data_IF_943405792401
#
_entry.id   IF_943405792401
#
_cell.length_a   1.000
_cell.length_b   1.000
_cell.length_c   1.000
_cell.angle_alpha   90.00
_cell.angle_beta   90.00
_cell.angle_gamma   90.00
#
_symmetry.space_group_name_H-M   'P 1'
#
loop_
_entity.id
_entity.type
_entity.pdbx_description
1 polymer ?
#
# COMPACT_ATOMS: atom_id res chain seq x y z
N UNK A 1 -30.24 -4.59 67.88
CA UNK A 1 -29.29 -4.47 66.90
C UNK A 1 -29.34 -4.30 65.54
N UNK A 2 -29.05 -3.40 64.93
CA UNK A 2 -28.64 -3.40 63.51
C UNK A 2 -29.60 -3.44 62.35
N UNK A 3 -30.16 -2.42 61.94
CA UNK A 3 -29.86 -2.03 61.11
C UNK A 3 -28.78 -1.84 60.00
N UNK A 4 -29.01 -1.97 58.79
CA UNK A 4 -28.53 -1.50 57.42
C UNK A 4 -29.50 -2.09 56.13
N UNK A 5 -30.32 -2.12 55.34
CA UNK A 5 -30.87 -0.85 54.57
C UNK A 5 -29.40 -0.47 53.58
N UNK A 6 -29.17 -0.67 52.76
CA UNK A 6 -28.35 -0.82 51.34
C UNK A 6 -29.08 -1.88 50.07
N UNK A 7 -29.76 -1.98 48.89
CA UNK A 7 -29.41 -0.28 48.19
C UNK A 7 -30.65 -0.12 47.22
N UNK A 8 -31.26 0.52 47.17
CA UNK A 8 -32.52 1.27 45.89
C UNK A 8 -31.49 1.92 45.49
N UNK A 9 -30.42 1.60 44.89
CA UNK A 9 -29.29 2.37 44.10
C UNK A 9 -29.92 2.86 42.58
N UNK A 10 -30.71 2.64 42.03
CA UNK A 10 -31.32 2.74 40.63
C UNK A 10 -32.16 3.67 40.35
N UNK A 11 -33.18 4.18 41.45
CA UNK A 11 -33.97 4.69 41.41
C UNK A 11 -34.22 6.21 42.61
N UNK A 12 -33.56 7.17 41.79
CA UNK A 12 -33.75 8.89 42.31
C UNK A 12 -32.57 9.70 42.24
N UNK A 13 -32.69 10.66 41.20
CA UNK A 13 -31.95 12.20 40.89
C UNK A 13 -32.07 12.22 39.58
N UNK A 14 -32.75 13.46 38.69
CA UNK A 14 -33.75 14.45 39.15
C UNK A 14 -32.85 14.95 40.26
N UNK A 15 -31.23 15.91 39.55
CA UNK A 15 -31.03 17.41 39.98
C UNK A 15 -30.18 17.48 38.97
N UNK A 16 -30.27 18.58 38.16
CA UNK A 16 -29.80 20.25 38.24
C UNK A 16 -28.52 20.53 37.46
N UNK A 17 -28.41 20.82 36.64
CA UNK A 17 -27.12 21.22 36.22
C UNK A 17 -26.47 21.97 37.18
N UNK A 18 -24.86 22.04 36.93
CA UNK A 18 -23.98 22.27 37.58
C UNK A 18 -23.69 23.97 36.73
N UNK A 19 -23.75 24.88 37.68
CA UNK A 19 -23.76 26.20 37.59
C UNK A 19 -22.10 26.83 38.10
N UNK A 20 -21.40 26.96 37.16
CA UNK A 20 -20.02 27.63 37.05
C UNK A 20 -20.30 29.36 37.29
N UNK A 21 -20.88 29.36 38.67
CA UNK A 21 -20.60 31.01 38.61
C UNK A 21 -21.02 31.73 40.25
N UNK A 22 -20.30 30.81 41.14
CA UNK A 22 -20.57 31.69 42.55
C UNK A 22 -18.88 32.23 42.87
N UNK A 23 -18.52 33.64 42.58
CA UNK A 23 -17.41 34.13 42.97
C UNK A 23 -17.30 34.19 44.91
N UNK A 24 -16.48 34.61 45.61
CA UNK A 24 -15.81 35.25 46.51
C UNK A 24 -14.39 35.46 47.34
N UNK A 25 -14.10 36.66 47.14
CA UNK A 25 -13.17 36.81 47.88
C UNK A 25 -12.80 38.59 48.05
N UNK A 26 -14.03 39.00 48.86
CA UNK A 26 -13.56 40.15 49.94
C UNK A 26 -12.00 40.65 49.38
N UNK A 27 -12.70 42.86 49.34
CA UNK A 27 -12.25 43.56 50.32
C UNK A 27 -12.40 44.96 50.13
N UNK A 28 -13.38 45.35 51.01
CA UNK A 28 -13.10 46.86 51.99
C UNK A 28 -13.28 48.42 51.28
N UNK A 29 -13.73 49.09 51.86
CA UNK A 29 -14.22 50.90 52.07
C UNK A 29 -14.79 51.50 51.11
N UNK A 30 -15.33 52.50 51.17
CA UNK A 30 -15.47 53.17 52.55
C UNK A 30 -16.54 54.53 51.96
N UNK A 31 -17.49 54.56 52.83
CA UNK A 31 -18.69 56.01 53.01
C UNK A 31 -17.72 56.97 52.53
N UNK A 32 -18.57 57.86 51.88
CA UNK A 32 -20.44 58.68 51.86
C UNK A 32 -20.43 59.64 50.74
N UNK A 33 -21.33 59.92 50.29
CA UNK A 33 -22.25 61.00 50.06
C UNK A 33 -21.84 62.30 49.45
N UNK A 34 -22.72 62.56 47.89
CA UNK A 34 -23.25 63.67 48.11
C UNK A 34 -23.78 64.27 46.44
N UNK A 35 -24.57 63.45 46.31
CA UNK A 35 -26.24 64.20 45.83
C UNK A 35 -25.54 65.05 44.13
N UNK A 36 -25.82 64.94 42.73
CA UNK A 36 -27.06 64.18 42.28
C UNK A 36 -26.49 64.46 40.90
N UNK A 37 -27.40 63.17 40.45
CA UNK A 37 -28.39 63.28 39.00
C UNK A 37 -27.77 63.51 37.82
N UNK A 38 -27.48 62.34 37.39
CA UNK A 38 -27.48 62.01 36.09
C UNK A 38 -26.44 60.29 35.80
N UNK A 39 -26.98 59.61 35.20
CA UNK A 39 -26.83 58.00 34.81
C UNK A 39 -26.68 58.20 33.37
N UNK A 40 -25.15 57.74 32.91
CA UNK A 40 -23.40 57.24 33.49
C UNK A 40 -23.07 56.87 31.46
N UNK A 41 -21.82 57.11 31.80
CA UNK A 41 -20.48 56.78 30.92
C UNK A 41 -20.75 57.29 29.47
N UNK A 42 -20.33 58.56 29.56
CA UNK A 42 -18.99 58.96 27.97
C UNK A 42 -17.95 59.18 28.93
N UNK A 43 -17.08 59.30 27.83
CA UNK A 43 -15.73 58.97 28.52
C UNK A 43 -14.41 58.18 28.45
N UNK A 44 -14.46 57.03 27.22
CA UNK A 44 -14.06 56.95 26.39
C UNK A 44 -12.10 57.37 26.35
N UNK A 45 -11.51 56.66 25.95
CA UNK A 45 -10.15 56.78 25.85
C UNK A 45 -9.25 56.21 27.22
N UNK A 46 -8.23 55.47 27.29
CA UNK A 46 -7.32 55.27 25.62
C UNK A 46 -6.71 53.97 26.56
N UNK A 47 -7.17 53.25 25.82
CA UNK A 47 -5.72 51.64 25.46
C UNK A 47 -6.53 50.74 26.07
N UNK A 48 -7.00 49.54 26.30
CA UNK A 48 -6.34 48.30 26.17
C UNK A 48 -7.44 47.33 24.39
N UNK A 49 -6.92 46.71 24.38
CA UNK A 49 -7.23 46.58 23.17
C UNK A 49 -8.09 45.09 22.76
N UNK A 50 -8.20 44.50 21.29
CA UNK A 50 -9.39 43.18 20.98
C UNK A 50 -10.16 42.63 22.22
N UNK A 51 -11.34 41.72 22.28
CA UNK A 51 -11.45 41.02 20.33
C UNK A 51 -12.63 41.25 20.19
N UNK A 52 -12.78 41.63 18.28
CA UNK A 52 -13.89 41.40 17.85
C UNK A 52 -14.66 40.33 17.97
N UNK A 53 -15.70 41.08 18.85
CA UNK A 53 -17.15 40.42 18.71
C UNK A 53 -18.05 40.99 17.70
N UNK A 54 -18.24 40.72 16.61
CA UNK A 54 -19.10 40.72 15.32
C UNK A 54 -20.29 40.01 15.77
N UNK A 55 -21.24 40.20 16.73
CA UNK A 55 -22.45 39.81 17.26
C UNK A 55 -23.07 40.29 16.02
N UNK A 56 -23.33 40.06 14.50
CA UNK A 56 -24.86 40.26 13.78
C UNK A 56 -25.44 40.58 14.51
N UNK A 57 -26.25 41.34 14.91
CA UNK A 57 -27.62 41.71 15.07
C UNK A 57 -28.31 41.15 14.17
N UNK A 58 -28.95 40.19 14.47
CA UNK A 58 -30.04 39.63 13.38
C UNK A 58 -31.39 40.61 13.28
N UNK A 59 -31.25 41.52 12.70
CA UNK A 59 -32.57 42.25 12.52
C UNK A 59 -33.65 41.34 11.96
N UNK A 60 -35.15 41.31 13.05
CA UNK A 60 -36.52 39.93 12.59
C UNK A 60 -36.61 40.87 11.56
N UNK A 61 -36.77 39.90 9.66
CA UNK A 61 -37.26 40.32 8.74
C UNK A 61 -37.78 41.61 8.40
N UNK A 62 -39.55 41.42 9.07
CA UNK A 62 -40.33 42.30 9.60
C UNK A 62 -39.55 44.32 9.67
N UNK A 63 -38.76 44.29 9.83
CA UNK A 63 -37.52 45.17 9.75
C UNK A 63 -37.53 45.99 8.48
N UNK A 64 -37.19 44.95 7.70
CA UNK A 64 -36.91 45.80 6.55
C UNK A 64 -37.36 45.13 5.24
N UNK A 65 -38.48 44.51 5.64
CA UNK A 65 -39.48 44.73 4.81
C UNK A 65 -41.10 44.24 5.40
N UNK A 66 -41.75 44.90 5.30
CA UNK A 66 -43.44 44.68 5.04
C UNK A 66 -43.84 43.89 4.92
N UNK A 67 -44.93 43.06 6.11
CA UNK A 67 -45.57 41.64 5.95
C UNK A 67 -46.33 41.50 4.38
N UNK A 68 -46.64 42.81 3.98
CA UNK A 68 -47.27 42.82 2.78
C UNK A 68 -46.32 42.97 1.62
N UNK A 69 -45.08 43.47 1.93
CA UNK A 69 -43.93 43.20 0.75
C UNK A 69 -43.28 42.35 0.67
N UNK A 70 -43.15 41.43 1.81
CA UNK A 70 -42.93 39.85 1.95
C UNK A 70 -43.74 39.22 1.16
N UNK A 71 -45.41 39.08 1.70
CA UNK A 71 -45.62 38.17 1.02
C UNK A 71 -45.91 38.63 -0.72
N UNK A 72 -46.00 39.32 -0.48
CA UNK A 72 -45.55 40.24 -2.20
C UNK A 72 -44.54 39.27 -3.12
N UNK A 73 -43.30 39.72 -2.31
CA UNK A 73 -42.06 39.32 -3.16
C UNK A 73 -42.12 37.21 -2.73
N UNK A 74 -42.92 36.93 -1.57
CA UNK A 74 -43.18 35.59 -1.88
C UNK A 74 -44.40 35.18 -2.75
N UNK A 75 -44.98 35.92 -3.57
CA UNK A 75 -45.78 35.29 -4.09
C UNK A 75 -45.62 35.86 -5.57
N UNK A 76 -44.24 36.43 -5.59
CA UNK A 76 -43.61 36.59 -7.34
C UNK A 76 -42.95 35.09 -7.40
N UNK A 77 -42.15 34.90 -5.91
CA UNK A 77 -41.31 33.55 -5.67
C UNK A 77 -42.16 32.35 -6.29
N UNK A 78 -43.23 32.28 -5.85
CA UNK A 78 -44.12 31.26 -5.72
C UNK A 78 -44.81 31.22 -7.10
N UNK A 79 -44.90 32.64 -7.88
CA UNK A 79 -45.57 32.15 -9.30
C UNK A 79 -44.07 32.63 -10.29
N UNK A 80 -43.43 32.42 -9.79
CA UNK A 80 -41.80 32.52 -10.66
C UNK A 80 -41.39 31.26 -10.28
N UNK A 81 -41.91 30.22 -10.48
CA UNK A 81 -41.73 28.57 -10.45
C UNK A 81 -40.48 28.64 -11.20
N UNK A 82 -39.01 27.98 -10.23
CA UNK A 82 -38.09 27.52 -11.12
C UNK A 82 -39.01 25.99 -11.96
N UNK A 83 -39.19 26.27 -12.82
CA UNK A 83 -40.04 25.29 -13.18
C UNK A 83 -38.60 24.28 -14.38
N UNK A 84 -37.89 23.75 -13.03
CA UNK A 84 -36.92 22.58 -13.64
C UNK A 84 -36.78 21.13 -12.31
N UNK A 85 -38.11 20.65 -13.52
CA UNK A 85 -37.86 18.86 -12.62
C UNK A 85 -36.75 18.53 -13.58
N UNK A 86 -36.61 18.86 -14.84
CA UNK A 86 -35.75 17.98 -16.02
C UNK A 86 -34.64 17.46 -15.02
N UNK A 87 -33.92 16.67 -14.77
CA UNK A 87 -32.37 16.13 -14.27
C UNK A 87 -31.98 16.55 -15.67
N UNK A 88 -31.38 16.51 -16.57
CA UNK A 88 -30.62 16.52 -17.89
C UNK A 88 -30.76 17.98 -18.04
N UNK A 89 -31.45 19.05 -17.62
CA UNK A 89 -31.12 20.54 -17.25
C UNK A 89 -30.45 20.62 -17.05
N UNK A 90 -30.94 20.34 -15.78
CA UNK A 90 -30.17 20.46 -14.11
C UNK A 90 -28.95 20.27 -14.31
N UNK A 91 -28.22 18.84 -14.95
CA UNK A 91 -27.00 18.16 -15.03
C UNK A 91 -26.18 19.25 -15.90
N UNK A 92 -26.84 19.37 -17.40
CA UNK A 92 -26.27 20.06 -18.44
C UNK A 92 -25.49 21.45 -17.75
N UNK A 93 -26.79 22.33 -17.00
CA UNK A 93 -26.19 23.21 -15.58
C UNK A 93 -24.91 23.45 -14.86
N UNK A 94 -24.90 21.63 -14.61
CA UNK A 94 -23.68 21.86 -13.42
C UNK A 94 -22.36 21.56 -13.86
N UNK A 95 -22.74 20.71 -15.32
CA UNK A 95 -21.40 20.68 -16.20
C UNK A 95 -21.22 22.43 -16.92
N UNK A 96 -22.32 23.34 -17.16
CA UNK A 96 -21.74 24.59 -17.63
C UNK A 96 -21.48 25.53 -17.03
N UNK A 97 -20.94 24.95 -15.37
CA UNK A 97 -21.14 26.00 -14.54
C UNK A 97 -21.69 27.18 -14.19
N UNK A 98 -23.23 26.83 -14.83
CA UNK A 98 -24.29 28.03 -14.04
C UNK A 98 -25.03 27.05 -12.65
N UNK A 99 -25.81 28.84 -12.65
CA UNK A 99 -26.20 28.25 -11.28
C UNK A 99 -27.60 27.13 -11.44
N UNK A 100 -27.52 26.12 -10.60
CA UNK A 100 -28.22 25.06 -10.47
C UNK A 100 -29.08 24.77 -8.89
N UNK A 101 -30.09 24.15 -8.94
CA UNK A 101 -30.74 24.11 -7.66
C UNK A 101 -30.78 22.24 -7.68
N UNK A 102 -30.41 21.47 -6.48
CA UNK A 102 -30.73 20.34 -6.89
C UNK A 102 -31.69 20.00 -5.18
N UNK A 103 -32.31 20.78 -4.12
CA UNK A 103 -33.41 20.81 -3.76
C UNK A 103 -34.29 20.32 -3.94
N UNK A 104 -35.01 21.09 -5.38
CA UNK A 104 -36.12 20.63 -6.15
C UNK A 104 -36.48 19.16 -5.82
N UNK A 105 -35.25 18.20 -5.85
CA UNK A 105 -35.48 16.65 -6.32
C UNK A 105 -35.32 16.15 -4.63
N UNK A 106 -36.84 15.69 -4.61
CA UNK A 106 -37.17 15.38 -2.88
C UNK A 106 -37.43 14.02 -2.87
N UNK A 107 -38.24 13.28 -3.86
CA UNK A 107 -37.99 12.21 -3.93
C UNK A 107 -37.10 11.23 -4.18
N UNK A 108 -36.79 9.44 -3.82
CA UNK A 108 -35.79 8.88 -3.79
C UNK A 108 -35.49 8.36 -5.22
N UNK A 109 -36.84 8.24 -6.07
CA UNK A 109 -36.78 8.04 -7.70
C UNK A 109 -35.94 8.94 -8.42
N UNK A 110 -36.25 10.32 -7.66
CA UNK A 110 -35.48 11.53 -8.43
C UNK A 110 -34.58 11.46 -8.29
N UNK A 111 -33.81 11.70 -7.08
CA UNK A 111 -32.43 10.95 -6.45
C UNK A 111 -31.77 10.22 -7.16
N UNK A 112 -32.13 8.97 -7.41
CA UNK A 112 -31.73 8.23 -8.41
C UNK A 112 -31.51 8.23 -9.18
N UNK A 113 -32.58 9.39 -10.19
CA UNK A 113 -32.42 9.71 -12.05
C UNK A 113 -30.96 10.60 -12.12
N UNK A 114 -31.61 11.61 -11.17
CA UNK A 114 -30.08 12.31 -10.89
C UNK A 114 -28.58 12.01 -10.83
N UNK A 115 -28.37 11.26 -10.04
CA UNK A 115 -27.21 10.34 -9.66
C UNK A 115 -26.82 9.96 -11.34
N UNK A 116 -28.02 8.91 -12.00
CA UNK A 116 -27.99 7.98 -13.01
C UNK A 116 -27.15 9.01 -14.40
N UNK A 117 -28.27 10.35 -14.49
CA UNK A 117 -27.75 11.17 -15.17
C UNK A 117 -26.38 12.34 -15.09
N UNK A 118 -26.40 12.29 -13.88
CA UNK A 118 -24.51 12.66 -13.03
C UNK A 118 -23.44 11.76 -13.93
N UNK A 119 -23.80 10.34 -13.85
CA UNK A 119 -22.65 9.44 -14.40
C UNK A 119 -22.93 9.60 -15.90
N UNK A 120 -23.46 9.70 -16.40
CA UNK A 120 -23.61 9.19 -17.73
C UNK A 120 -22.28 10.96 -18.53
N UNK A 121 -22.37 11.67 -17.46
CA UNK A 121 -20.97 12.77 -17.96
C UNK A 121 -19.55 12.57 -18.28
N UNK A 122 -19.26 11.72 -17.06
CA UNK A 122 -18.51 11.52 -16.70
C UNK A 122 -17.16 12.65 -16.16
N UNK A 123 -18.16 13.32 -15.89
CA UNK A 123 -17.08 14.32 -15.43
C UNK A 123 -17.43 14.27 -13.45
N UNK A 124 -16.27 14.43 -12.84
CA UNK A 124 -15.89 13.80 -11.36
C UNK A 124 -16.57 15.27 -10.29
N UNK A 125 -16.37 16.16 -11.03
CA UNK A 125 -16.65 17.27 -9.80
C UNK A 125 -18.69 17.31 -9.86
N UNK A 126 -19.23 17.12 -11.10
CA UNK A 126 -20.67 16.83 -11.55
C UNK A 126 -21.26 15.94 -10.58
N UNK A 127 -20.62 14.48 -10.53
CA UNK A 127 -20.44 13.35 -10.15
C UNK A 127 -20.63 13.62 -8.40
N UNK A 128 -19.48 14.00 -7.90
CA UNK A 128 -19.09 14.44 -6.50
C UNK A 128 -20.30 15.17 -6.06
N UNK A 129 -20.62 16.28 -6.51
CA UNK A 129 -21.51 17.39 -6.40
C UNK A 129 -23.10 16.66 -5.75
N UNK A 130 -23.46 16.14 -7.02
CA UNK A 130 -24.81 15.18 -6.55
C UNK A 130 -24.44 13.52 -5.85
N UNK A 131 -23.57 13.36 -5.67
CA UNK A 131 -23.07 12.52 -4.35
C UNK A 131 -23.25 12.91 -2.90
N UNK A 132 -22.84 14.37 -2.81
CA UNK A 132 -22.41 14.86 -1.58
C UNK A 132 -23.93 15.57 -1.19
N UNK A 133 -24.87 15.58 -2.20
CA UNK A 133 -26.21 16.72 -1.49
C UNK A 133 -27.15 15.07 -1.76
N UNK A 134 -26.76 13.91 -2.23
CA UNK A 134 -27.49 12.90 -2.06
C UNK A 134 -27.30 12.18 -0.20
N UNK A 135 -25.85 12.29 0.17
CA UNK A 135 -25.49 12.07 1.16
C UNK A 135 -25.62 13.06 2.49
N UNK A 136 -26.09 14.69 2.16
CA UNK A 136 -27.18 15.21 2.58
C UNK A 136 -28.57 15.16 3.33
N UNK A 137 -28.85 14.29 2.22
CA UNK A 137 -30.85 14.34 2.14
C UNK A 137 -31.09 13.15 2.73
N UNK A 138 -30.06 12.17 2.56
CA UNK A 138 -30.57 10.86 2.75
C UNK A 138 -29.93 10.24 3.94
N UNK A 139 -30.81 9.10 4.37
CA UNK A 139 -30.27 8.12 5.38
C UNK A 139 -28.94 7.17 4.89
N UNK A 140 -28.36 6.97 6.04
CA UNK A 140 -26.95 6.37 5.19
C UNK A 140 -26.89 5.12 4.89
N UNK A 141 -28.29 4.39 5.08
CA UNK A 141 -28.36 3.35 4.89
C UNK A 141 -28.76 3.50 3.07
N UNK A 142 -29.65 4.10 2.90
CA UNK A 142 -30.36 4.46 1.35
C UNK A 142 -29.36 4.95 0.60
N UNK A 143 -28.51 5.90 1.01
CA UNK A 143 -27.39 6.37 0.75
C UNK A 143 -26.18 5.12 0.09
N UNK A 144 -25.94 4.32 0.88
CA UNK A 144 -25.13 3.39 0.79
C UNK A 144 -25.49 2.21 0.01
N UNK A 145 -26.95 2.10 -0.01
CA UNK A 145 -27.64 1.21 -0.93
C UNK A 145 -27.68 1.68 -2.41
N UNK A 146 -27.79 3.23 -2.78
CA UNK A 146 -28.17 3.85 -4.22
C UNK A 146 -26.43 4.34 -4.76
N UNK A 147 -25.60 4.51 -3.72
CA UNK A 147 -24.14 4.53 -4.56
C UNK A 147 -23.62 3.49 -4.64
N UNK A 148 -23.32 1.98 -4.00
CA UNK A 148 -23.22 0.91 -4.40
C UNK A 148 -23.51 -0.16 -5.22
N UNK A 149 -24.71 0.56 -6.10
CA UNK A 149 -24.81 0.27 -7.30
C UNK A 149 -24.12 0.59 -8.57
N UNK A 150 -23.69 2.00 -8.44
CA UNK A 150 -22.85 2.88 -9.29
C UNK A 150 -21.58 3.01 -9.30
N UNK A 151 -20.78 2.06 -9.71
CA UNK A 151 -19.20 2.23 -9.64
C UNK A 151 -18.63 3.70 -9.84
N UNK A 152 -18.80 4.12 -10.63
CA UNK A 152 -18.44 5.90 -10.97
C UNK A 152 -18.76 6.67 -9.87
N UNK A 153 -20.18 6.59 -9.16
CA UNK A 153 -20.42 7.29 -8.21
C UNK A 153 -19.56 6.97 -7.14
N UNK A 154 -19.20 5.58 -6.61
CA UNK A 154 -18.91 4.77 -5.93
C UNK A 154 -17.59 5.27 -5.29
N UNK A 155 -16.53 5.50 -6.42
CA UNK A 155 -14.87 5.76 -7.14
C UNK A 155 -14.85 6.98 -6.43
N UNK A 156 -15.75 7.67 -7.09
CA UNK A 156 -15.64 9.51 -6.83
C UNK A 156 -16.17 10.15 -5.03
N UNK A 157 -16.64 9.06 -4.70
CA UNK A 157 -17.13 9.43 -3.37
C UNK A 157 -16.09 8.41 -2.33
N UNK A 158 -15.37 7.33 -2.77
CA UNK A 158 -14.30 6.77 -1.88
C UNK A 158 -13.07 8.08 -2.31
N UNK A 159 -12.59 8.37 -3.53
CA UNK A 159 -11.65 9.85 -3.42
C UNK A 159 -12.21 10.97 -2.50
N UNK A 160 -12.90 11.51 -2.77
CA UNK A 160 -13.52 12.22 -2.41
C UNK A 160 -13.22 12.24 -0.28
N UNK A 161 -13.47 10.90 -0.06
CA UNK A 161 -13.70 10.57 1.60
C UNK A 161 -11.62 10.65 1.57
N UNK A 162 -11.51 9.71 1.12
CA UNK A 162 -9.59 9.57 0.91
C UNK A 162 -9.03 11.18 0.85
N UNK A 163 -9.91 11.85 -0.04
CA UNK A 163 -8.65 13.59 -0.13
C UNK A 163 -9.20 14.01 1.28
N UNK A 164 -10.34 13.66 1.70
CA UNK A 164 -10.82 14.29 3.31
C UNK A 164 -10.35 14.13 4.75
N UNK A 165 -9.33 13.12 4.20
CA UNK A 165 -9.41 12.37 5.67
C UNK A 165 -9.85 11.30 6.46
N UNK A 166 -11.58 11.75 6.40
CA UNK A 166 -12.30 10.75 6.72
C UNK A 166 -12.28 9.45 6.98
N UNK A 167 -11.50 9.02 7.61
CA UNK A 167 -10.98 7.50 7.62
C UNK A 167 -11.42 6.05 8.08
N UNK A 168 -12.43 7.13 9.30
CA UNK A 168 -13.38 6.29 9.66
C UNK A 168 -14.82 5.99 8.85
N UNK A 169 -15.21 7.43 8.72
CA UNK A 169 -16.73 7.30 7.75
C UNK A 169 -16.59 5.99 6.54
N UNK A 170 -15.00 6.05 5.91
CA UNK A 170 -14.92 5.38 4.89
C UNK A 170 -14.76 4.01 5.10
N UNK A 171 -14.01 3.52 6.33
CA UNK A 171 -13.86 2.38 6.92
C UNK A 171 -15.51 1.92 6.67
N UNK A 172 -16.38 2.46 7.96
CA UNK A 172 -17.65 2.04 7.73
C UNK A 172 -18.27 1.60 6.85
N UNK A 173 -18.17 2.85 5.34
CA UNK A 173 -18.72 2.60 4.77
C UNK A 173 -18.34 1.62 3.22
N UNK A 174 -17.01 1.49 3.37
CA UNK A 174 -16.75 0.40 2.72
C UNK A 174 -16.49 -1.29 3.17
N UNK A 175 -17.01 -1.39 4.18
CA UNK A 175 -17.14 -2.76 5.58
C UNK A 175 -18.48 -2.88 4.99
N UNK A 176 -19.53 -1.50 4.88
CA UNK A 176 -20.71 -2.12 4.79
C UNK A 176 -21.54 -2.81 3.02
N UNK A 177 -20.48 -2.62 2.56
CA UNK A 177 -20.13 -2.72 0.68
C UNK A 177 -19.85 -4.55 0.31
N UNK A 178 -18.65 -4.48 1.77
CA UNK A 178 -17.93 -5.44 1.60
C UNK A 178 -16.70 -6.22 0.88
N UNK A 179 -16.21 -4.90 0.67
CA UNK A 179 -14.81 -5.03 -0.35
C UNK A 179 -13.57 -4.47 0.71
N UNK A 180 -13.09 -6.09 1.01
CA UNK A 180 -12.00 -5.70 1.68
C UNK A 180 -10.82 -5.10 1.47
N UNK A 181 -10.47 -5.10 0.06
CA UNK A 181 -9.33 -4.95 -0.97
C UNK A 181 -9.75 -3.56 -0.53
N UNK A 182 -10.58 -2.86 -1.13
CA UNK A 182 -10.81 -1.42 -0.93
C UNK A 182 -10.15 -0.52 0.55
N UNK A 183 -10.62 -1.20 1.23
CA UNK A 183 -10.17 -1.16 3.12
C UNK A 183 -8.68 -0.87 3.22
N UNK A 184 -8.50 -2.45 2.96
CA UNK A 184 -6.74 -2.64 3.10
C UNK A 184 -5.85 -1.16 2.28
N UNK A 185 -6.17 -1.13 0.92
CA UNK A 185 -5.51 -0.32 -0.04
C UNK A 185 -5.73 1.53 0.59
N UNK A 186 -7.06 1.58 1.05
CA UNK A 186 -7.08 3.20 1.91
C UNK A 186 -5.95 2.96 3.12
N UNK A 187 -5.99 1.41 4.15
CA UNK A 187 -4.99 1.81 5.07
C UNK A 187 -3.61 1.88 4.38
N UNK A 188 -3.20 1.58 3.40
CA UNK A 188 -1.77 1.47 2.31
C UNK A 188 -1.62 2.59 2.04
N UNK A 189 -2.76 3.30 1.69
CA UNK A 189 -2.37 5.02 0.85
C UNK A 189 -2.17 5.91 2.31
N UNK A 190 -2.75 6.16 3.25
CA UNK A 190 -2.97 6.47 4.28
C UNK A 190 -1.76 6.29 5.27
N UNK A 191 -0.72 5.17 5.23
CA UNK A 191 0.54 4.82 5.99
C UNK A 191 1.62 5.34 5.15
N UNK A 192 1.68 5.49 3.79
CA UNK A 192 2.81 5.53 2.95
C UNK A 192 3.44 6.90 3.77
N UNK A 193 2.95 8.03 3.85
CA UNK A 193 3.76 9.22 4.51
C UNK A 193 4.06 8.92 6.36
N UNK A 194 4.18 7.96 6.78
CA UNK A 194 4.11 7.87 7.96
C UNK A 194 5.59 7.28 8.03
N UNK A 195 6.76 8.13 8.29
CA UNK A 195 8.10 8.07 8.65
C UNK A 195 8.77 6.98 9.42
N UNK A 196 8.09 6.69 10.40
CA UNK A 196 8.49 5.52 11.48
C UNK A 196 7.86 4.69 11.21
N UNK A 197 8.84 3.23 11.56
CA UNK A 197 8.59 1.58 11.50
C UNK A 197 7.07 1.81 12.20
N UNK A 198 7.44 2.12 13.70
CA UNK A 198 7.04 2.37 14.78
C UNK A 198 5.50 3.01 14.91
N UNK A 199 5.70 3.91 13.89
CA UNK A 199 4.00 4.36 13.42
C UNK A 199 3.20 3.92 12.60
N UNK A 200 3.75 3.27 11.66
CA UNK A 200 2.91 2.33 10.87
C UNK A 200 2.75 1.08 11.55
N UNK A 201 3.77 0.38 12.50
CA UNK A 201 3.08 -0.79 12.91
C UNK A 201 1.44 -0.95 13.80
N UNK A 202 2.42 0.47 14.78
CA UNK A 202 1.05 0.79 15.72
C UNK A 202 -0.28 0.92 14.91
N UNK A 203 0.11 1.36 13.87
CA UNK A 203 -1.39 1.98 13.28
C UNK A 203 -2.31 0.94 12.46
N UNK A 204 -1.20 -0.48 11.80
CA UNK A 204 -1.32 -1.61 11.31
C UNK A 204 -1.97 -2.39 12.33
N UNK A 205 -1.57 -2.38 13.48
CA UNK A 205 -1.90 -3.38 14.97
C UNK A 205 -3.59 -2.49 14.98
N UNK A 206 -3.90 -0.91 14.99
CA UNK A 206 -5.37 -0.74 15.43
C UNK A 206 -5.91 -1.51 14.00
N UNK A 207 -5.79 -1.23 13.09
CA UNK A 207 -6.78 -1.47 11.72
C UNK A 207 -6.87 -3.09 12.17
N UNK A 208 -5.95 -3.51 12.32
CA UNK A 208 -5.71 -5.39 12.46
C UNK A 208 -6.95 -5.77 13.55
N UNK A 209 -6.89 -4.88 14.90
CA UNK A 209 -7.90 -5.18 15.53
C UNK A 209 -9.60 -4.38 15.39
N UNK A 210 -9.59 -3.45 14.42
CA UNK A 210 -10.94 -2.83 14.06
C UNK A 210 -11.80 -4.02 12.89
N UNK A 211 -10.28 -4.33 11.91
CA UNK A 211 -10.81 -4.47 10.78
C UNK A 211 -11.00 -5.94 10.26
N UNK A 212 -9.87 -6.81 11.18
CA UNK A 212 -9.54 -8.15 10.67
C UNK A 212 -10.61 -9.03 10.85
N UNK A 213 -11.94 -9.16 11.67
CA UNK A 213 -12.59 -10.10 11.52
C UNK A 213 -13.93 -9.83 9.98
N UNK A 214 -14.10 -8.78 9.71
CA UNK A 214 -14.67 -7.67 8.56
C UNK A 214 -14.06 -8.21 7.24
N UNK A 215 -12.87 -9.04 7.25
CA UNK A 215 -11.99 -9.09 5.93
C UNK A 215 -12.47 -10.75 5.90
N UNK A 216 -13.17 -11.00 4.36
CA UNK A 216 -13.76 -12.51 4.57
C UNK A 216 -12.17 -13.53 3.39
N UNK A 217 -11.34 -12.79 2.98
CA UNK A 217 -10.46 -13.26 2.27
C UNK A 217 -9.43 -13.34 3.28
N UNK A 218 -9.09 -15.06 3.47
CA UNK A 218 -7.85 -15.53 4.31
C UNK A 218 -6.26 -15.07 3.45
N UNK A 219 -6.40 -15.17 2.35
CA UNK A 219 -5.44 -14.41 1.80
C UNK A 219 -4.78 -12.90 1.94
N UNK A 220 -5.49 -11.96 1.97
CA UNK A 220 -5.37 -10.85 2.58
C UNK A 220 -5.17 -11.24 4.02
N UNK A 221 -5.95 -11.46 4.59
CA UNK A 221 -5.57 -11.85 6.28
C UNK A 221 -3.93 -12.04 6.35
N UNK A 222 -3.32 -13.51 5.70
CA UNK A 222 -2.27 -13.57 5.68
C UNK A 222 -1.16 -12.57 5.32
N UNK A 223 -1.46 -11.96 4.41
CA UNK A 223 -0.59 -10.51 3.91
C UNK A 223 -0.42 -9.83 5.19
N UNK A 224 -1.47 -9.06 5.79
CA UNK A 224 -1.38 -7.91 7.05
C UNK A 224 -0.65 -8.81 7.79
N UNK A 225 -0.94 -9.48 8.12
CA UNK A 225 -0.17 -10.38 9.41
C UNK A 225 1.33 -10.50 9.02
N UNK A 226 1.60 -10.95 7.50
CA UNK A 226 3.02 -11.29 7.66
C UNK A 226 3.62 -9.98 6.96
N UNK A 227 2.86 -8.99 6.93
CA UNK A 227 3.29 -7.44 6.68
C UNK A 227 4.07 -6.83 8.36
N UNK A 228 2.90 -7.48 9.40
CA UNK A 228 3.39 -6.94 10.41
C UNK A 228 4.18 -7.54 11.09
N UNK A 229 4.59 -8.98 10.93
CA UNK A 229 6.06 -9.57 11.23
C UNK A 229 7.07 -9.10 10.77
N UNK A 230 6.80 -8.46 9.53
CA UNK A 230 8.16 -7.68 8.31
C UNK A 230 8.60 -6.17 9.18
N UNK A 231 7.39 -5.86 9.61
CA UNK A 231 7.70 -4.00 10.23
C UNK A 231 8.10 -4.41 11.80
N UNK A 232 8.00 -5.93 12.46
CA UNK A 232 8.45 -5.65 13.96
C UNK A 232 9.80 -6.34 13.68
N UNK A 233 10.19 -7.36 12.83
CA UNK A 233 11.70 -8.00 12.40
C UNK A 233 12.57 -6.04 12.56
N UNK A 234 11.65 -5.60 11.68
CA UNK A 234 12.62 -4.17 10.42
C UNK A 234 12.48 -3.35 12.17
N UNK A 235 11.86 -3.41 13.20
CA UNK A 235 11.97 -2.71 14.15
C UNK A 235 13.12 -3.05 15.06
N UNK A 236 13.00 -4.54 15.78
CA UNK A 236 13.63 -5.72 16.42
C UNK A 236 15.55 -5.01 15.99
N UNK A 237 15.61 -5.60 14.31
CA UNK A 237 17.00 -5.13 14.13
C UNK A 237 17.33 -3.44 13.23
N UNK A 238 16.28 -2.61 13.38
CA UNK A 238 16.85 -1.34 13.17
C UNK A 238 17.05 -1.53 11.85
N UNK A 239 16.29 -2.19 10.89
CA UNK A 239 16.26 -2.21 9.40
C UNK A 239 15.54 -1.12 8.23
N UNK A 240 16.21 -0.77 7.87
CA UNK A 240 15.88 0.48 6.70
C UNK A 240 15.61 -0.65 5.42
N UNK A 241 15.61 -1.88 5.48
CA UNK A 241 14.97 -2.58 4.31
C UNK A 241 13.73 -2.44 3.60
N UNK A 242 13.50 -1.62 2.48
CA UNK A 242 12.30 -2.01 1.94
C UNK A 242 11.17 -3.09 1.58
N UNK A 243 11.82 -4.32 1.44
CA UNK A 243 11.39 -5.09 0.87
C UNK A 243 11.85 -6.57 1.60
N UNK A 244 11.27 -7.98 1.80
CA UNK A 244 11.69 -9.26 2.25
C UNK A 244 13.18 -9.68 1.60
N UNK A 245 13.27 -9.43 -0.05
CA UNK A 245 14.33 -9.84 -0.93
C UNK A 245 15.34 -9.08 -0.25
N UNK A 246 14.90 -7.73 -0.02
CA UNK A 246 16.32 -6.65 0.23
C UNK A 246 17.01 -6.64 1.68
N UNK A 247 15.59 -7.25 2.65
CA UNK A 247 16.22 -7.75 3.99
C UNK A 247 17.09 -9.04 4.04
N UNK A 248 16.49 -9.76 3.17
CA UNK A 248 17.18 -11.21 3.17
C UNK A 248 18.98 -11.12 2.52
N UNK A 249 18.84 -10.18 1.18
CA UNK A 249 20.00 -10.31 0.64
C UNK A 249 21.14 -9.31 1.71
N UNK A 250 20.48 -8.64 2.54
CA UNK A 250 21.10 -7.49 3.77
C UNK A 250 22.05 -8.61 4.33
N UNK A 251 21.19 -9.39 4.72
CA UNK A 251 21.36 -10.81 6.19
C UNK A 251 22.28 -11.57 5.51
N UNK A 252 22.38 -11.85 4.12
CA UNK A 252 23.16 -12.64 3.07
C UNK A 252 24.52 -12.12 2.88
N UNK A 253 24.56 -10.93 2.61
CA UNK A 253 25.62 -10.05 2.69
C UNK A 253 26.61 -9.93 4.04
N UNK A 254 25.37 -9.95 4.93
CA UNK A 254 26.64 -9.57 5.98
C UNK A 254 27.20 -10.72 6.91
N UNK A 255 26.10 -11.92 6.95
CA UNK A 255 26.60 -13.11 7.39
C UNK A 255 27.90 -13.48 6.67
N UNK A 256 28.16 -13.44 4.96
CA UNK A 256 29.05 -13.87 4.07
C UNK A 256 30.04 -12.98 4.38
N UNK A 257 29.94 -11.77 4.59
CA UNK A 257 31.34 -11.28 4.55
C UNK A 257 32.52 -11.39 6.17
N UNK A 258 31.77 -12.03 7.37
CA UNK A 258 31.88 -12.00 8.53
C UNK A 258 32.74 -13.38 8.20
N UNK A 259 33.84 -13.29 9.57
CA UNK A 259 34.91 -14.82 8.91
C UNK A 259 34.18 -15.79 10.18
N UNK A 260 32.72 -16.14 10.61
CA UNK A 260 32.05 -16.18 11.11
C UNK A 260 30.67 -16.15 10.93
N UNK A 261 30.12 -17.00 9.31
CA UNK A 261 29.04 -17.60 9.32
C UNK A 261 27.73 -17.84 9.98
N UNK A 262 27.44 -16.56 11.18
CA UNK A 262 26.51 -16.75 11.73
C UNK A 262 25.21 -16.59 10.73
N UNK A 263 24.42 -18.15 10.16
CA UNK A 263 23.45 -18.23 9.65
C UNK A 263 21.79 -18.16 10.40
N UNK A 264 22.33 -18.17 11.39
CA UNK A 264 21.24 -18.30 12.40
C UNK A 264 19.44 -17.11 12.48
N UNK A 265 20.36 -15.91 11.88
CA UNK A 265 19.38 -14.83 11.89
C UNK A 265 18.82 -15.06 10.28
N UNK A 266 19.27 -15.56 9.26
CA UNK A 266 18.89 -16.15 8.21
C UNK A 266 17.90 -17.32 8.23
N UNK A 267 17.77 -18.13 9.28
CA UNK A 267 17.11 -19.12 9.24
C UNK A 267 15.68 -18.68 9.87
N UNK A 268 16.16 -17.68 10.96
CA UNK A 268 14.96 -17.54 11.45
C UNK A 268 14.20 -16.03 10.68
N UNK A 269 14.96 -14.96 10.30
CA UNK A 269 13.88 -14.57 9.19
C UNK A 269 13.31 -15.27 8.02
N UNK A 270 13.81 -16.71 7.50
CA UNK A 270 13.15 -16.95 6.43
C UNK A 270 12.09 -18.11 6.86
N UNK A 271 11.81 -18.52 8.29
CA UNK A 271 10.68 -19.03 8.91
C UNK A 271 10.08 -18.07 9.17
N UNK A 272 10.09 -17.08 9.74
CA UNK A 272 9.23 -15.59 10.04
C UNK A 272 8.76 -15.42 8.74
N UNK A 273 8.88 -14.85 7.82
CA UNK A 273 8.58 -14.90 6.42
C UNK A 273 8.28 -15.80 4.99
N UNK A 274 8.21 -16.89 5.42
CA UNK A 274 8.03 -18.28 4.98
C UNK A 274 8.64 -18.18 3.52
N UNK A 275 9.89 -17.82 3.70
CA UNK A 275 10.23 -17.25 2.32
C UNK A 275 10.63 -19.34 2.15
N UNK A 276 10.28 -19.71 0.33
CA UNK A 276 10.65 -20.71 -0.09
C UNK A 276 12.07 -20.99 -0.41
N UNK A 277 12.45 -22.25 -0.79
CA UNK A 277 13.94 -22.89 -0.42
C UNK A 277 14.21 -21.94 -1.85
N UNK A 278 13.28 -21.74 -2.87
CA UNK A 278 13.50 -21.51 -4.62
C UNK A 278 13.98 -19.94 -4.29
N UNK A 279 13.29 -19.35 -3.46
CA UNK A 279 13.53 -17.82 -3.48
C UNK A 279 14.64 -17.73 -2.14
N UNK A 280 14.75 -18.15 -1.39
CA UNK A 280 16.04 -18.38 -0.73
C UNK A 280 17.58 -18.85 -1.47
N UNK A 281 17.45 -19.72 -1.89
CA UNK A 281 18.42 -19.69 -2.97
C UNK A 281 19.11 -19.03 -4.49
N UNK A 282 17.64 -18.35 -4.67
CA UNK A 282 17.93 -17.18 -5.38
C UNK A 282 18.66 -16.26 -5.73
N UNK A 283 18.27 -16.04 -4.23
CA UNK A 283 18.89 -14.54 -3.65
C UNK A 283 20.25 -14.81 -3.18
N UNK A 284 20.45 -16.00 -2.59
CA UNK A 284 21.57 -16.51 -2.20
C UNK A 284 22.84 -16.86 -3.33
N UNK A 285 22.31 -17.14 -4.53
CA UNK A 285 23.01 -17.26 -5.82
C UNK A 285 23.70 -15.97 -5.89
N UNK A 286 22.37 -14.53 -6.18
CA UNK A 286 22.88 -13.48 -6.56
C UNK A 286 23.47 -12.58 -5.47
N UNK A 287 23.12 -12.94 -4.47
CA UNK A 287 24.13 -12.07 -3.28
C UNK A 287 25.80 -12.33 -3.88
N UNK A 288 25.89 -13.77 -3.62
CA UNK A 288 27.68 -13.95 -3.52
C UNK A 288 27.98 -13.95 -5.01
N UNK A 289 27.14 -13.72 -6.06
CA UNK A 289 27.44 -13.51 -7.38
C UNK A 289 27.89 -12.08 -7.67
N UNK A 290 27.27 -11.15 -7.27
CA UNK A 290 27.52 -10.06 -7.46
C UNK A 290 28.63 -9.62 -5.89
N UNK A 291 28.65 -9.98 -5.12
CA UNK A 291 29.76 -9.84 -4.48
C UNK A 291 31.09 -10.80 -5.11
N UNK A 292 31.21 -11.20 -5.82
CA UNK A 292 32.34 -12.33 -7.05
C UNK A 292 32.77 -13.46 -5.69
N UNK A 293 32.11 -14.02 -4.70
CA UNK A 293 32.77 -15.37 -3.67
C UNK A 293 32.32 -16.44 -4.59
N UNK A 294 33.26 -16.61 -5.57
CA UNK A 294 33.03 -17.70 -6.64
C UNK A 294 33.24 -19.18 -5.77
N UNK A 295 34.03 -19.27 -5.13
CA UNK A 295 34.51 -20.25 -4.54
C UNK A 295 33.32 -20.56 -3.27
N UNK A 296 32.49 -19.89 -2.69
CA UNK A 296 31.25 -19.73 -1.64
C UNK A 296 30.67 -20.54 -2.57
N UNK A 297 30.21 -19.90 -3.78
CA UNK A 297 28.95 -20.81 -4.91
C UNK A 297 29.22 -21.93 -4.96
N UNK A 298 30.55 -22.21 -5.82
CA UNK A 298 30.72 -23.44 -5.62
C UNK A 298 30.60 -24.27 -4.61
N UNK A 299 31.59 -23.67 -3.57
CA UNK A 299 31.53 -24.80 -2.27
C UNK A 299 29.23 -25.12 -1.83
N UNK A 300 28.86 -24.04 -2.09
CA UNK A 300 27.44 -24.06 -1.64
C UNK A 300 26.39 -25.42 -2.56
N UNK A 301 26.49 -24.99 -3.78
CA UNK A 301 26.03 -25.67 -4.57
C UNK A 301 26.37 -27.02 -5.29
N UNK A 302 27.83 -26.93 -5.34
CA UNK A 302 28.56 -28.25 -5.63
C UNK A 302 28.78 -28.97 -4.40
N UNK A 303 28.18 -30.35 -4.68
CA UNK A 303 28.34 -31.82 -3.14
C UNK A 303 28.82 -32.96 -4.05
N UNK A 304 30.08 -33.21 -3.32
CA UNK A 304 30.80 -34.76 -3.95
C UNK A 304 29.37 -36.18 -3.68
N UNK A 305 29.56 -36.64 -4.83
CA UNK A 305 28.38 -37.98 -4.64
C UNK A 305 29.33 -38.84 -3.80
N UNK A 306 29.14 -39.34 -2.87
CA UNK A 306 30.01 -40.49 -2.50
C UNK A 306 29.62 -41.48 -3.23
N UNK A 307 28.94 -41.81 -3.79
CA UNK A 307 28.55 -43.34 -4.55
C UNK A 307 29.63 -43.32 -6.21
N UNK A 308 29.27 -42.24 -6.43
CA UNK A 308 30.20 -41.26 -8.03
C UNK A 308 31.30 -41.25 -7.97
N UNK A 309 31.73 -40.81 -7.01
CA UNK A 309 33.00 -40.00 -6.92
C UNK A 309 32.96 -38.60 -7.75
N UNK A 310 31.52 -38.65 -8.20
CA UNK A 310 31.56 -37.17 -9.18
C UNK A 310 30.70 -36.10 -8.65
N UNK A 311 31.08 -35.04 -8.69
CA UNK A 311 30.71 -33.79 -8.51
C UNK A 311 29.00 -33.01 -8.87
N UNK A 312 28.52 -32.86 -8.39
CA UNK A 312 26.89 -32.51 -8.53
C UNK A 312 26.37 -31.25 -8.01
N UNK A 313 25.49 -30.49 -8.90
CA UNK A 313 24.92 -29.54 -8.35
C UNK A 313 23.50 -30.14 -7.27
N UNK A 314 23.38 -29.20 -6.23
CA UNK A 314 22.71 -29.44 -5.19
C UNK A 314 21.88 -28.54 -4.64
N UNK A 315 20.65 -28.58 -5.88
CA UNK A 315 19.92 -26.60 -5.63
C UNK A 315 18.57 -27.42 -6.19
N UNK A 316 17.54 -26.60 -5.55
CA UNK A 316 16.46 -26.53 -5.76
C UNK A 316 15.80 -26.10 -7.04
N UNK A 317 16.97 -24.80 -7.14
CA UNK A 317 16.72 -24.28 -8.85
C UNK A 317 17.55 -25.12 -9.84
N UNK A 318 16.18 -25.10 -11.02
CA UNK A 318 16.34 -25.98 -12.23
C UNK A 318 18.33 -25.71 -12.55
N UNK A 319 19.03 -26.46 -13.14
CA UNK A 319 19.82 -26.68 -13.43
C UNK A 319 20.62 -25.33 -14.46
N UNK A 320 19.48 -25.23 -15.59
CA UNK A 320 20.01 -24.24 -16.70
C UNK A 320 19.56 -22.98 -16.18
N UNK A 321 18.85 -22.97 -15.23
CA UNK A 321 18.14 -21.69 -15.04
C UNK A 321 19.48 -20.66 -13.94
N UNK A 322 20.04 -22.14 -12.92
CA UNK A 322 21.17 -21.54 -11.99
C UNK A 322 22.11 -20.98 -12.70
N UNK A 323 22.35 -21.72 -13.88
CA UNK A 323 23.57 -21.46 -15.23
C UNK A 323 23.77 -19.87 -15.53
N UNK A 324 22.33 -19.58 -15.99
CA UNK A 324 21.94 -18.68 -16.75
C UNK A 324 22.21 -17.50 -16.02
N UNK A 325 21.56 -17.94 -14.70
CA UNK A 325 21.27 -16.31 -13.46
C UNK A 325 22.46 -16.20 -12.79
N UNK A 326 23.78 -17.01 -12.71
CA UNK A 326 25.09 -16.81 -12.30
C UNK A 326 25.62 -16.38 -13.55
N UNK A 327 25.55 -16.53 -14.83
CA UNK A 327 26.21 -15.75 -16.62
C UNK A 327 25.91 -14.91 -16.35
N UNK A 328 25.33 -14.13 -15.99
CA UNK A 328 24.32 -12.71 -15.74
C UNK A 328 25.40 -11.85 -15.13
N UNK A 329 26.37 -12.36 -14.11
CA UNK A 329 27.36 -11.45 -13.39
C UNK A 329 29.02 -11.61 -13.93
N UNK A 330 28.84 -12.24 -15.14
CA UNK A 330 29.82 -12.42 -15.64
C UNK A 330 30.99 -13.64 -14.76
N UNK A 331 30.46 -14.64 -14.31
CA UNK A 331 31.60 -15.48 -14.00
C UNK A 331 32.90 -15.88 -14.50
N UNK A 332 34.08 -16.38 -13.82
CA UNK A 332 34.96 -17.20 -14.50
C UNK A 332 34.81 -18.14 -14.80
N UNK A 333 35.43 -18.42 -16.32
CA UNK A 333 35.38 -19.21 -16.99
C UNK A 333 35.87 -20.66 -16.33
N UNK A 334 36.23 -20.80 -15.09
CA UNK A 334 36.77 -21.87 -14.13
C UNK A 334 35.34 -22.44 -13.22
N UNK A 335 35.00 -21.27 -13.27
CA UNK A 335 33.77 -21.54 -12.44
C UNK A 335 32.62 -22.26 -13.23
N UNK A 336 32.18 -21.53 -14.67
CA UNK A 336 31.45 -22.43 -15.43
C UNK A 336 31.52 -23.71 -15.93
N UNK A 337 33.20 -23.81 -16.10
CA UNK A 337 33.38 -25.53 -16.95
C UNK A 337 33.16 -26.30 -15.62
N UNK A 338 33.41 -26.02 -14.20
CA UNK A 338 33.20 -26.92 -12.84
C UNK A 338 31.94 -27.04 -12.67
N UNK A 339 30.85 -25.82 -12.87
CA UNK A 339 29.71 -26.38 -12.89
C UNK A 339 28.91 -27.27 -14.00
N UNK A 340 29.47 -26.96 -15.35
CA UNK A 340 29.05 -28.16 -16.62
C UNK A 340 29.26 -29.19 -16.22
N UNK A 341 30.52 -29.65 -16.03
CA UNK A 341 30.88 -31.01 -15.52
C UNK A 341 30.35 -31.33 -14.31
N UNK A 342 29.37 -30.99 -13.75
CA UNK A 342 28.44 -31.30 -12.95
C UNK A 342 27.26 -31.68 -13.52
N UNK A 343 26.80 -31.71 -14.32
CA UNK A 343 25.70 -31.81 -15.49
C UNK A 343 25.45 -33.46 -15.97
N UNK A 344 24.90 -34.20 -15.30
CA UNK A 344 24.68 -35.52 -16.04
C UNK A 344 25.00 -35.67 -17.64
N UNK A 345 23.64 -35.15 -17.90
CA UNK A 345 23.24 -34.68 -19.24
C UNK A 345 24.33 -33.94 -20.02
N UNK A 346 25.46 -34.97 -20.95
CA UNK A 346 25.91 -34.35 -21.86
C UNK A 346 25.42 -33.37 -23.11
N UNK A 347 24.33 -33.37 -23.74
CA UNK A 347 23.52 -32.69 -24.49
C UNK A 347 23.18 -31.13 -23.88
N UNK A 348 22.33 -31.14 -23.02
CA UNK A 348 22.50 -30.07 -21.71
C UNK A 348 23.49 -29.08 -21.87
N UNK A 349 24.63 -29.96 -21.23
CA UNK A 349 25.79 -29.20 -20.78
C UNK A 349 26.62 -28.59 -21.96
N UNK A 350 26.38 -29.64 -23.40
CA UNK A 350 26.83 -29.04 -24.58
C UNK A 350 26.28 -27.83 -24.94
N UNK A 351 24.97 -27.54 -24.84
CA UNK A 351 24.11 -26.79 -25.80
C UNK A 351 24.25 -25.17 -24.75
N UNK A 352 24.53 -25.47 -23.57
CA UNK A 352 24.86 -24.47 -21.86
C UNK A 352 26.23 -23.97 -22.17
N UNK A 353 27.21 -24.45 -22.53
CA UNK A 353 28.70 -23.77 -22.84
C UNK A 353 28.55 -23.74 -24.07
N UNK A 354 27.81 -24.11 -24.91
CA UNK A 354 27.71 -22.85 -26.48
C UNK A 354 27.20 -21.82 -26.05
N UNK A 355 26.25 -21.76 -25.17
CA UNK A 355 25.32 -20.55 -25.01
C UNK A 355 26.54 -19.82 -24.01
N UNK A 356 27.32 -20.21 -22.90
CA UNK A 356 27.96 -19.20 -22.44
C UNK A 356 28.95 -18.79 -22.82
N UNK A 357 29.62 -19.19 -24.46
CA UNK A 357 31.18 -19.14 -24.74
C UNK A 357 32.43 -19.83 -24.45
N UNK A 358 31.73 -21.04 -23.90
CA UNK A 358 32.66 -22.00 -23.01
C UNK A 358 33.52 -22.95 -24.26
N UNK A 359 33.90 -22.25 -25.20
CA UNK A 359 34.25 -23.04 -26.42
C UNK A 359 35.15 -24.01 -25.77
N UNK A 360 35.68 -24.29 -25.25
CA UNK A 360 37.19 -25.16 -24.86
C UNK A 360 36.45 -26.15 -24.87
N UNK A 361 35.42 -25.94 -23.63
CA UNK A 361 34.67 -27.08 -22.73
C UNK A 361 33.74 -28.17 -23.82
N UNK A 362 33.23 -27.32 -24.84
CA UNK A 362 32.39 -27.80 -25.81
C UNK A 362 33.42 -28.76 -26.64
N UNK A 363 34.96 -28.61 -26.74
CA UNK A 363 35.47 -29.18 -27.85
C UNK A 363 36.09 -30.27 -26.93
N UNK A 364 36.70 -30.63 -25.45
CA UNK A 364 36.89 -31.46 -24.48
C UNK A 364 35.67 -32.67 -24.27
N UNK A 365 34.26 -31.95 -24.73
CA UNK A 365 33.45 -32.99 -24.62
C UNK A 365 32.94 -34.01 -25.92
N UNK A 366 33.63 -33.60 -26.70
CA UNK A 366 33.71 -34.36 -28.54
C UNK A 366 34.92 -35.09 -27.96
N UNK A 367 35.95 -34.68 -27.49
CA UNK A 367 36.93 -35.78 -27.62
C UNK A 367 36.68 -36.69 -26.37
N UNK A 368 36.05 -36.36 -25.77
CA UNK A 368 35.40 -37.46 -24.51
C UNK A 368 34.60 -38.54 -25.31
N UNK A 369 33.82 -37.91 -25.79
CA UNK A 369 32.58 -38.60 -26.63
C UNK A 369 32.46 -39.79 -27.19
N UNK A 370 34.47 -39.09 -28.74
CA UNK A 370 35.05 -39.81 -29.28
C UNK A 370 33.94 -39.18 -30.99
N UNK A 371 33.27 -38.53 -30.77
CA UNK A 371 32.45 -38.04 -32.10
C UNK A 371 33.48 -37.30 -33.14
N UNK A 372 33.56 -37.92 -33.56
CA UNK A 372 35.00 -36.93 -35.05
C UNK A 372 34.42 -36.17 -35.82
N UNK A 373 33.03 -36.49 -36.35
CA UNK A 373 31.78 -35.62 -37.26
C UNK A 373 31.38 -34.28 -35.92
N UNK A 374 30.86 -34.17 -35.23
CA UNK A 374 30.67 -33.32 -34.24
C UNK A 374 31.41 -32.33 -33.85
N UNK A 375 33.15 -33.12 -33.71
CA UNK A 375 33.81 -32.09 -33.77
C UNK A 375 34.22 -30.80 -34.98
N UNK A 376 34.17 -31.49 -36.12
CA UNK A 376 34.68 -31.03 -37.45
C UNK A 376 33.76 -30.15 -37.39
N UNK A 377 32.09 -30.37 -37.49
CA UNK A 377 30.83 -29.50 -37.97
C UNK A 377 31.09 -28.33 -36.71
N UNK A 378 31.32 -28.69 -35.53
CA UNK A 378 31.62 -27.18 -34.38
C UNK A 378 33.01 -26.70 -34.96
N UNK A 379 33.61 -27.48 -35.21
CA UNK A 379 35.15 -26.47 -35.59
C UNK A 379 34.54 -25.17 -36.46
N UNK A 380 34.15 -25.40 -37.52
CA UNK A 380 33.13 -24.78 -38.05
C UNK A 380 32.63 -23.97 -37.70
N UNK A 381 32.15 -23.91 -36.78
CA UNK A 381 31.38 -22.30 -36.31
C UNK A 381 31.98 -21.60 -34.60
N UNK A 382 33.52 -22.33 -34.39
CA UNK A 382 34.52 -21.83 -33.54
C UNK A 382 34.53 -20.07 -34.64
N UNK A 383 35.00 -19.38 -34.05
CA UNK A 383 35.32 -17.99 -34.49
C UNK A 383 37.03 -18.72 -35.14
N UNK A 384 37.03 -18.00 -36.27
CA UNK A 384 38.30 -18.26 -37.11
C UNK A 384 39.79 -17.56 -36.31
N UNK A 385 40.39 -18.52 -36.01
CA UNK A 385 41.69 -18.09 -35.94
C UNK A 385 41.78 -18.34 -34.25
N UNK A 386 40.77 -18.53 -33.69
CA UNK A 386 40.46 -18.45 -32.11
C UNK A 386 41.35 -19.32 -31.46
N UNK A 387 42.10 -19.43 -30.16
CA UNK A 387 42.48 -20.62 -29.68
C UNK A 387 41.96 -22.01 -29.46
N UNK A 388 40.78 -21.81 -29.38
CA UNK A 388 39.85 -23.02 -29.48
C UNK A 388 39.83 -23.91 -30.76
N UNK A 389 39.80 -22.77 -31.80
CA UNK A 389 39.79 -23.30 -33.34
C UNK A 389 41.25 -24.32 -33.40
N UNK A 390 41.76 -23.81 -33.21
CA UNK A 390 43.65 -24.41 -33.36
C UNK A 390 44.17 -25.92 -32.43
N UNK A 391 42.65 -25.53 -30.94
CA UNK A 391 42.92 -26.71 -30.37
C UNK A 391 42.06 -27.94 -30.68
N UNK A 392 40.94 -27.52 -31.50
CA UNK A 392 39.74 -28.34 -31.82
C UNK A 392 40.38 -29.25 -33.15
N UNK A 393 41.38 -28.18 -33.91
CA UNK A 393 42.08 -28.81 -34.84
C UNK A 393 43.16 -29.40 -34.77
N UNK A 394 43.76 -29.19 -33.66
CA UNK A 394 45.63 -30.25 -32.95
C UNK A 394 44.21 -31.36 -32.37
N UNK A 395 43.62 -31.36 -31.60
CA UNK A 395 42.62 -32.48 -31.16
C UNK A 395 42.52 -33.42 -32.76
N UNK A 396 41.70 -33.32 -33.67
CA UNK A 396 41.27 -33.96 -34.82
C UNK A 396 42.78 -34.41 -35.42
N UNK A 397 43.81 -34.19 -35.40
CA UNK A 397 44.66 -34.24 -35.90
C UNK A 397 45.79 -35.05 -35.32
N UNK A 398 45.13 -35.24 -33.35
CA UNK A 398 46.04 -35.94 -32.86
C UNK A 398 46.01 -37.49 -33.02
N UNK A 399 46.75 -38.45 -32.66
CA UNK A 399 46.88 -39.88 -32.69
C UNK A 399 46.48 -40.38 -31.55
N UNK A 400 46.54 -39.78 -30.32
CA UNK A 400 46.07 -40.37 -28.87
C UNK A 400 44.72 -40.38 -28.52
N UNK A 401 43.65 -39.94 -29.93
CA UNK A 401 42.14 -39.71 -29.76
C UNK A 401 41.65 -41.27 -30.28
N UNK A 402 41.16 -42.29 -29.86
CA UNK A 402 40.66 -43.00 -30.96
C UNK A 402 38.99 -42.90 -30.75
N UNK A 403 38.89 -42.26 -32.45
CA UNK A 403 37.61 -41.63 -32.53
C UNK A 403 36.65 -43.03 -32.56
N UNK A 404 35.30 -42.57 -32.10
CA UNK A 404 34.26 -43.59 -33.58
C UNK A 404 34.34 -43.22 -34.83
N UNK A 405 34.23 -44.06 -35.32
CA UNK A 405 34.17 -43.94 -36.91
C UNK A 405 32.38 -44.10 -36.82
#
# INVERSE_FOLDING_TARGET
MSTNKTDDYWNRSLSTGFSFDDEDDTSKGLFTNSTLTFEANSIESAFSSSPLDTDLYVLPIQTVISKKNLDAVLDDVLQSKPAYREVKETIKRMVLNQPYNLICYHSLMEKEELLDEATTTMDGDVILNVVLFLLNTLNSSNFHRIISKRKEAWHQYLSYLGSRLQTQQLSNTLLSVGSSSEIIEIFYMASVDIPSVEGVLSKLGHFIVEHFGEIVSEREKSVLLDYQNFLKWQKTENSKSQSVTEELTNLCNSTWKSKGADENKIIEFKKLMKISDLQYEWVLLNTLAAAEQWDKILSMFIKSNWLTKKNVIKSVIDVQILLLGLFRHNPPKNVIIELLNCIPDSDISFHLAKQMKCYRFAVDSYINQRDRLGLILYKNQLPAQSEEFFYAESALHSLNVKWKN
#
